data_IF_944637019479
#
_entry.id   IF_944637019479
#
_cell.length_a   1.000
_cell.length_b   1.000
_cell.length_c   1.000
_cell.angle_alpha   90.00
_cell.angle_beta   90.00
_cell.angle_gamma   90.00
#
_symmetry.space_group_name_H-M   'P 1'
#
loop_
_entity.id
_entity.type
_entity.pdbx_description
1 polymer ?
#
# COMPACT_ATOMS: atom_id res chain seq x y z
N UNK A 1 -10.01 -1.74 27.30
CA UNK A 1 -9.41 -0.70 28.03
C UNK A 1 -10.97 0.29 28.24
N UNK A 2 -11.43 0.81 27.58
CA UNK A 2 -12.57 1.88 27.71
C UNK A 2 -13.55 0.93 28.74
N UNK A 3 -14.24 -0.57 28.26
CA UNK A 3 -15.49 -1.03 29.21
C UNK A 3 -14.97 -1.70 30.26
N UNK A 4 -13.22 -1.62 30.67
CA UNK A 4 -13.05 -1.93 31.54
C UNK A 4 -13.02 -0.43 32.61
N UNK A 5 -12.30 0.20 32.57
CA UNK A 5 -12.52 2.04 32.87
C UNK A 5 -13.94 1.96 33.27
N UNK A 6 -14.46 2.15 32.51
CA UNK A 6 -15.71 2.50 32.72
C UNK A 6 -17.18 1.27 33.92
N UNK A 7 -16.43 -0.21 33.72
CA UNK A 7 -16.94 -1.16 35.15
C UNK A 7 -16.08 -0.49 36.57
N UNK A 8 -15.05 -0.51 36.47
CA UNK A 8 -14.12 -0.08 37.28
C UNK A 8 -14.20 2.01 38.40
N UNK A 9 -14.78 2.33 36.96
CA UNK A 9 -14.73 3.46 37.69
C UNK A 9 -15.60 3.55 38.76
N UNK A 10 -17.06 3.57 38.89
CA UNK A 10 -17.88 3.49 40.26
C UNK A 10 -17.01 2.82 41.50
N UNK A 11 -15.95 1.75 41.44
CA UNK A 11 -15.45 1.80 42.47
C UNK A 11 -14.38 1.87 43.13
N UNK A 12 -13.65 3.56 42.17
CA UNK A 12 -12.56 4.32 42.79
C UNK A 12 -12.52 4.97 43.82
N UNK A 13 -12.01 5.15 44.31
CA UNK A 13 -11.54 5.95 46.01
C UNK A 13 -11.52 7.68 45.15
N UNK A 14 -12.64 8.62 45.74
CA UNK A 14 -12.04 9.64 45.33
C UNK A 14 -10.50 10.14 45.39
N UNK A 15 -9.65 10.90 43.83
CA UNK A 15 -8.70 11.27 43.76
C UNK A 15 -7.50 9.96 43.39
N UNK A 16 -8.08 8.87 42.85
CA UNK A 16 -7.41 8.18 42.79
C UNK A 16 -7.61 7.67 41.17
N UNK A 17 -8.62 8.27 40.00
CA UNK A 17 -8.79 7.85 39.19
C UNK A 17 -7.69 8.17 37.86
N UNK A 18 -6.86 8.99 38.24
CA UNK A 18 -6.01 9.44 37.31
C UNK A 18 -4.89 7.95 37.81
N UNK A 19 -4.76 7.53 38.43
CA UNK A 19 -3.67 6.40 38.64
C UNK A 19 -4.58 5.06 38.26
N UNK A 20 -5.62 5.02 38.54
CA UNK A 20 -6.05 3.09 37.95
C UNK A 20 -6.07 3.51 36.67
N UNK A 21 -6.93 4.57 35.86
CA UNK A 21 -6.32 4.78 34.48
C UNK A 21 -5.43 4.56 33.95
N UNK A 22 -4.46 5.19 34.18
CA UNK A 22 -2.57 5.07 33.81
C UNK A 22 -2.51 3.71 34.19
N UNK A 23 -2.98 3.22 35.07
CA UNK A 23 -2.53 1.46 35.20
C UNK A 23 -3.31 0.18 34.32
N UNK A 24 -4.39 1.00 34.32
CA UNK A 24 -5.35 0.31 33.43
C UNK A 24 -5.03 0.15 32.10
N UNK A 25 -4.41 1.42 31.62
CA UNK A 25 -3.88 1.46 30.45
C UNK A 25 -2.57 0.75 29.69
N UNK A 26 -1.39 1.04 30.96
CA UNK A 26 -0.26 0.86 30.66
C UNK A 26 -0.57 -1.15 30.64
N UNK A 27 -0.97 -1.86 31.95
CA UNK A 27 -1.11 -3.22 32.52
C UNK A 27 -2.02 -3.59 31.27
N UNK A 28 -2.92 -3.24 30.90
CA UNK A 28 -4.03 -3.96 29.92
C UNK A 28 -3.69 -3.79 28.38
N UNK A 29 -3.21 -2.24 27.86
CA UNK A 29 -2.15 -2.39 26.73
C UNK A 29 -1.15 -3.23 26.36
N UNK A 30 -0.03 -3.21 27.43
CA UNK A 30 0.86 -4.58 27.39
C UNK A 30 0.44 -6.12 27.03
N UNK A 31 -0.84 -6.19 28.12
CA UNK A 31 -1.43 -7.37 27.86
C UNK A 31 -2.02 -7.80 26.58
N UNK A 32 -2.69 -7.03 26.19
CA UNK A 32 -3.18 -6.67 24.76
C UNK A 32 -2.36 -7.13 23.61
N UNK A 33 -1.10 -6.32 23.92
CA UNK A 33 0.07 -5.93 22.98
C UNK A 33 0.69 -7.57 22.80
N UNK A 34 0.76 -8.40 24.15
CA UNK A 34 1.23 -9.52 24.08
C UNK A 34 0.43 -10.44 23.31
N UNK A 35 -0.59 -10.57 23.91
CA UNK A 35 -1.88 -11.22 22.91
C UNK A 35 -1.87 -11.14 21.68
N UNK A 36 -1.89 -10.17 21.08
CA UNK A 36 -1.82 -9.52 19.84
C UNK A 36 -0.39 -10.20 19.00
N UNK A 37 0.73 -10.09 19.61
CA UNK A 37 1.83 -10.45 19.22
C UNK A 37 1.97 -12.13 19.20
N UNK A 38 1.61 -12.90 19.72
CA UNK A 38 1.42 -14.12 19.65
C UNK A 38 -0.15 -14.52 18.83
N UNK A 39 -0.82 -14.31 18.62
CA UNK A 39 -2.30 -14.41 17.87
C UNK A 39 -2.44 -13.69 16.69
N UNK A 40 -2.21 -12.64 16.72
CA UNK A 40 -2.26 -11.70 15.14
C UNK A 40 -0.91 -11.86 14.48
N UNK A 41 0.59 -11.95 15.21
CA UNK A 41 1.59 -12.37 14.50
C UNK A 41 1.58 -13.33 14.06
N UNK A 42 1.63 -14.89 14.08
CA UNK A 42 1.37 -16.23 13.31
C UNK A 42 0.66 -15.86 12.23
N UNK A 43 -0.52 -15.22 12.44
CA UNK A 43 -1.49 -15.30 11.27
C UNK A 43 -1.20 -14.46 9.62
N UNK A 44 -0.91 -13.19 10.48
CA UNK A 44 -0.16 -12.37 9.46
C UNK A 44 1.12 -12.31 8.72
N UNK A 45 1.72 -13.36 9.43
CA UNK A 45 3.45 -14.15 8.84
C UNK A 45 2.63 -15.36 8.16
N UNK A 46 2.14 -16.16 8.31
CA UNK A 46 1.07 -16.79 7.52
C UNK A 46 0.44 -16.37 5.92
N UNK A 47 -0.32 -15.12 6.06
CA UNK A 47 -0.43 -14.59 4.95
C UNK A 47 1.04 -14.15 4.31
N UNK A 48 1.73 -13.66 5.10
CA UNK A 48 2.78 -12.96 4.19
C UNK A 48 3.66 -14.07 3.57
N UNK A 49 3.84 -15.39 3.90
CA UNK A 49 4.36 -16.38 3.65
C UNK A 49 3.77 -17.07 2.17
N UNK A 50 2.20 -17.22 2.17
CA UNK A 50 1.74 -16.98 1.03
C UNK A 50 2.23 -16.00 -0.06
N UNK A 51 1.60 -14.88 0.34
CA UNK A 51 1.92 -13.70 -0.53
C UNK A 51 3.17 -14.01 -1.35
N UNK A 52 4.55 -13.99 -0.33
CA UNK A 52 5.79 -14.05 -0.82
C UNK A 52 6.26 -15.05 -1.53
N UNK A 53 5.84 -16.55 -1.56
CA UNK A 53 5.99 -17.43 -2.30
C UNK A 53 4.86 -17.43 -3.68
N UNK A 54 4.22 -16.91 -3.97
CA UNK A 54 3.49 -16.24 -5.62
C UNK A 54 3.78 -15.62 -5.94
N UNK A 55 4.83 -14.29 -4.97
CA UNK A 55 5.16 -13.28 -5.96
C UNK A 55 6.65 -13.84 -6.47
N UNK A 56 7.11 -14.83 -5.45
CA UNK A 56 8.82 -15.04 -6.14
C UNK A 56 7.99 -16.28 -7.19
N UNK A 57 7.42 -16.85 -7.21
CA UNK A 57 7.32 -17.97 -8.30
C UNK A 57 6.94 -17.25 -9.33
N UNK A 58 6.08 -16.12 -9.42
CA UNK A 58 5.84 -15.28 -10.68
C UNK A 58 6.57 -14.51 -11.36
N UNK A 59 7.63 -14.18 -10.12
CA UNK A 59 9.33 -13.44 -10.64
C UNK A 59 9.86 -14.05 -11.42
N UNK A 60 10.15 -15.57 -11.10
CA UNK A 60 11.23 -16.52 -11.34
C UNK A 60 10.79 -16.98 -12.78
N UNK A 61 9.62 -17.33 -12.69
CA UNK A 61 8.67 -17.47 -13.93
C UNK A 61 8.41 -16.42 -15.13
N UNK A 62 9.03 -14.80 -14.59
CA UNK A 62 8.80 -13.86 -15.91
C UNK A 62 7.55 -13.26 -15.90
N UNK A 63 6.56 -13.48 -15.32
CA UNK A 63 4.88 -13.45 -15.13
C UNK A 63 4.54 -11.97 -14.58
N UNK A 64 6.09 -10.85 -14.35
CA UNK A 64 6.13 -9.92 -13.66
C UNK A 64 4.07 -9.04 -13.87
N UNK A 65 3.38 -9.16 -14.68
CA UNK A 65 2.87 -8.17 -14.95
C UNK A 65 1.37 -8.89 -13.97
N UNK A 66 1.32 -10.30 -13.62
CA UNK A 66 0.59 -10.78 -12.44
C UNK A 66 0.71 -11.00 -11.13
N UNK A 67 1.98 -10.41 -10.89
CA UNK A 67 2.60 -9.69 -9.47
C UNK A 67 1.52 -9.04 -8.73
N UNK A 68 0.76 -7.87 -9.45
CA UNK A 68 -0.45 -7.55 -9.55
C UNK A 68 -1.34 -7.35 -8.77
N UNK A 69 -1.56 -9.21 -8.98
CA UNK A 69 -2.85 -9.85 -8.05
C UNK A 69 -2.44 -10.10 -6.92
N UNK A 70 -0.75 -10.18 -6.06
CA UNK A 70 -0.76 -10.35 -4.77
C UNK A 70 -0.51 -8.83 -4.18
N UNK A 71 0.40 -8.01 -5.11
CA UNK A 71 0.63 -6.94 -4.78
C UNK A 71 -0.68 -5.78 -3.95
N UNK A 72 -1.38 -5.60 -4.86
CA UNK A 72 -2.86 -4.49 -4.57
C UNK A 72 -3.19 -5.16 -3.13
N UNK A 73 -3.39 -6.33 -3.08
CA UNK A 73 -4.16 -6.85 -1.65
C UNK A 73 -3.45 -6.94 -0.65
N UNK A 74 -2.29 -6.89 -0.94
CA UNK A 74 -1.28 -7.24 -0.11
C UNK A 74 -1.17 -5.53 0.60
N UNK A 75 -1.08 -4.41 -0.58
CA UNK A 75 -0.81 -2.80 0.06
C UNK A 75 -2.01 -2.18 0.77
N UNK A 76 -3.53 -3.20 0.38
CA UNK A 76 -4.94 -2.94 1.39
C UNK A 76 -4.66 -3.53 2.90
N UNK A 77 -4.15 -4.60 3.02
CA UNK A 77 -3.85 -5.17 4.49
C UNK A 77 -2.27 -4.90 4.75
N UNK A 78 -2.30 -3.62 4.53
CA UNK A 78 -0.97 -3.01 5.15
C UNK A 78 0.67 -3.90 4.99
N UNK A 79 0.44 -4.82 4.06
CA UNK A 79 1.90 -6.03 3.76
C UNK A 79 2.57 -5.26 2.98
N UNK A 80 2.79 -4.14 2.33
CA UNK A 80 3.42 -3.45 0.93
C UNK A 80 4.66 -3.80 1.71
N UNK A 81 5.17 -2.68 2.43
CA UNK A 81 6.22 -2.31 2.83
C UNK A 81 7.04 -3.39 3.04
N UNK A 82 6.88 -4.83 3.85
CA UNK A 82 6.55 -6.18 3.97
C UNK A 82 7.79 -6.46 2.72
N UNK A 83 6.45 -6.53 1.92
CA UNK A 83 7.18 -7.23 0.00
C UNK A 83 7.64 -6.57 -0.50
N UNK A 84 7.92 -5.14 -0.38
CA UNK A 84 8.71 -4.32 -0.92
C UNK A 84 10.12 -4.20 -0.27
N UNK A 85 9.83 -4.60 1.27
CA UNK A 85 11.71 -4.24 1.45
C UNK A 85 11.90 -5.99 1.90
N UNK A 86 11.10 -6.83 1.81
CA UNK A 86 12.13 -7.77 1.81
C UNK A 86 11.99 -8.66 0.69
N UNK A 87 11.46 -8.46 -0.83
CA UNK A 87 11.10 -9.19 -1.58
C UNK A 87 11.83 -8.31 -2.68
N UNK A 88 11.63 -7.16 -2.96
CA UNK A 88 11.62 -6.32 -4.51
C UNK A 88 12.71 -5.20 -4.37
N UNK A 89 12.46 -4.64 -2.92
CA UNK A 89 14.31 -3.95 -2.90
C UNK A 89 15.69 -4.68 -2.76
N UNK A 90 15.85 -5.94 -2.72
CA UNK A 90 16.68 -6.66 -2.55
C UNK A 90 17.30 -7.07 -4.06
N UNK A 91 16.45 -7.68 -4.67
CA UNK A 91 16.39 -7.92 -5.94
C UNK A 91 16.57 -6.68 -7.20
N UNK A 92 15.95 -5.39 -6.74
CA UNK A 92 16.22 -4.19 -6.73
C UNK A 92 17.41 -3.70 -7.35
N UNK A 93 18.10 -4.08 -5.84
CA UNK A 93 19.42 -3.38 -5.82
C UNK A 93 20.54 -4.19 -6.83
N UNK A 94 20.38 -5.46 -6.87
CA UNK A 94 21.09 -6.44 -7.69
C UNK A 94 21.26 -6.16 -8.78
N UNK A 95 19.82 -5.96 -8.95
CA UNK A 95 19.39 -5.55 -10.63
C UNK A 95 20.17 -4.02 -11.22
N UNK A 96 19.81 -3.31 -10.31
CA UNK A 96 19.96 -2.00 -10.70
C UNK A 96 21.62 -1.97 -10.36
N UNK A 97 22.75 -2.41 -9.84
CA UNK A 97 24.06 -2.75 -9.61
C UNK A 97 24.19 -3.10 -11.36
N UNK A 98 23.81 -4.28 -11.79
CA UNK A 98 24.76 -4.56 -13.31
C UNK A 98 23.74 -4.07 -14.27
N UNK A 99 22.82 -3.39 -14.51
CA UNK A 99 21.72 -2.95 -15.26
C UNK A 99 21.90 -1.15 -15.01
N UNK A 100 21.70 -0.51 -13.90
CA UNK A 100 21.55 0.96 -14.16
C UNK A 100 19.57 0.94 -13.98
N UNK A 101 19.30 -0.36 -13.50
CA UNK A 101 17.84 -0.10 -13.08
C UNK A 101 17.30 -0.91 -13.12
N UNK A 102 16.23 -1.37 -11.98
CA UNK A 102 15.30 -2.53 -11.91
C UNK A 102 13.49 -2.24 -12.19
N UNK A 103 12.87 -2.78 -12.75
CA UNK A 103 11.54 -3.06 -12.77
C UNK A 103 10.89 -3.21 -11.17
N UNK A 104 11.71 -4.02 -10.85
CA UNK A 104 11.21 -4.35 -9.67
C UNK A 104 10.70 -3.31 -8.23
N UNK A 105 11.59 -2.13 -8.48
CA UNK A 105 11.32 -0.71 -7.58
C UNK A 105 9.86 -0.24 -8.52
N UNK A 106 9.52 -0.18 -9.33
CA UNK A 106 8.17 -0.40 -9.87
C UNK A 106 6.61 -1.24 -9.70
N UNK A 107 7.25 -2.74 -9.00
CA UNK A 107 6.24 -2.78 -8.79
C UNK A 107 4.84 -2.47 -7.98
N UNK A 108 5.43 -2.12 -6.85
CA UNK A 108 4.75 -1.69 -5.46
C UNK A 108 4.51 -0.16 -5.65
N UNK A 109 5.62 0.45 -5.77
CA UNK A 109 6.01 2.13 -5.72
C UNK A 109 4.81 2.77 -6.52
N UNK A 110 4.21 2.44 -7.77
CA UNK A 110 3.52 3.22 -8.45
C UNK A 110 2.50 3.43 -8.06
N UNK A 111 2.35 5.21 -8.59
CA UNK A 111 0.97 5.77 -7.91
C UNK A 111 0.02 5.78 -8.34
N UNK A 112 -0.29 5.64 -9.69
CA UNK A 112 -1.03 5.32 -10.90
C UNK A 112 -2.39 4.94 -10.65
N UNK A 113 -2.06 3.39 -9.96
CA UNK A 113 -3.19 2.41 -9.42
C UNK A 113 -4.26 3.00 -8.04
N UNK A 114 -3.56 3.68 -7.03
CA UNK A 114 -4.19 4.04 -6.25
C UNK A 114 -4.78 5.92 -6.46
N UNK A 115 -3.88 6.68 -7.49
CA UNK A 115 -4.39 7.96 -8.09
C UNK A 115 -6.07 7.52 -8.99
N UNK A 116 -5.80 6.51 -9.79
CA UNK A 116 -6.99 6.13 -10.65
C UNK A 116 -8.70 6.13 -9.39
N UNK A 117 -7.90 5.16 -8.15
CA UNK A 117 -9.47 5.11 -7.62
C UNK A 117 -10.09 6.24 -6.90
N UNK A 118 -8.85 7.02 -6.55
CA UNK A 118 -9.18 8.03 -5.87
C UNK A 118 -9.98 9.18 -6.85
N UNK A 119 -9.11 9.04 -7.73
CA UNK A 119 -10.18 10.46 -9.09
C UNK A 119 -11.47 9.83 -9.23
N UNK A 120 -11.96 8.55 -9.12
CA UNK A 120 -12.98 7.91 -9.44
C UNK A 120 -14.28 8.29 -8.36
N UNK A 121 -13.48 7.78 -6.97
CA UNK A 121 -13.52 8.85 -5.49
C UNK A 121 -14.26 9.97 -5.57
N UNK A 122 -13.71 11.18 -6.45
CA UNK A 122 -13.56 12.77 -6.11
C UNK A 122 -15.23 12.83 -7.32
N UNK A 123 -14.91 12.13 -8.30
CA UNK A 123 -15.76 12.64 -9.43
C UNK A 123 -17.49 11.54 -9.23
N UNK A 124 -17.34 10.42 -8.81
CA UNK A 124 -18.15 8.96 -9.11
C UNK A 124 -18.98 8.79 -7.63
N UNK A 125 -18.68 9.20 -6.27
CA UNK A 125 -18.82 8.46 -5.05
C UNK A 125 -20.02 9.47 -4.67
N UNK A 126 -21.14 9.10 -4.53
CA UNK A 126 -22.50 9.05 -4.00
C UNK A 126 -22.56 9.76 -2.54
N UNK A 127 -21.73 9.34 -1.37
CA UNK A 127 -21.38 9.61 -0.11
C UNK A 127 -20.85 10.43 -0.25
N UNK A 128 -21.17 12.02 -0.02
CA UNK A 128 -20.63 13.65 0.16
C UNK A 128 -19.51 13.59 0.62
N UNK A 129 -19.19 12.98 2.08
CA UNK A 129 -18.57 12.98 3.06
C UNK A 129 -17.14 12.29 2.12
N UNK A 130 -17.12 11.54 2.16
CA UNK A 130 -16.52 10.34 1.17
C UNK A 130 -15.86 11.16 0.32
N UNK A 131 -16.43 11.67 -0.50
CA UNK A 131 -16.15 12.74 -1.89
C UNK A 131 -15.59 13.80 -1.78
N UNK A 132 -15.57 14.72 -0.79
CA UNK A 132 -15.29 15.75 -0.01
C UNK A 132 -13.09 15.13 0.33
N UNK A 133 -13.46 14.43 0.81
CA UNK A 133 -12.11 14.05 1.63
C UNK A 133 -11.42 13.88 0.52
N UNK A 134 -11.81 13.28 -0.49
CA UNK A 134 -10.75 12.47 -1.57
C UNK A 134 -10.14 13.22 -2.73
N UNK A 135 -10.26 14.44 -2.44
CA UNK A 135 -9.31 15.37 -2.97
C UNK A 135 -7.87 15.80 -2.24
N UNK A 136 -8.06 15.57 -0.69
CA UNK A 136 -7.27 15.77 0.06
C UNK A 136 -6.27 14.53 0.09
N UNK A 137 -6.52 13.41 -0.37
CA UNK A 137 -6.02 12.25 -0.41
C UNK A 137 -5.07 12.00 -1.98
N UNK A 138 -5.79 12.55 -2.42
CA UNK A 138 -5.12 12.78 -4.27
C UNK A 138 -3.64 13.75 -3.30
N UNK A 139 -4.24 14.56 -2.91
CA UNK A 139 -2.57 15.47 -2.76
C UNK A 139 -1.37 14.74 -1.80
N UNK A 140 -2.16 14.13 -0.48
CA UNK A 140 -1.32 13.03 0.33
C UNK A 140 -0.48 11.95 -0.39
N UNK A 141 -1.55 10.96 -1.35
CA UNK A 141 -0.93 10.69 -1.86
C UNK A 141 -0.22 10.41 -3.32
N UNK A 142 -0.20 11.02 -3.87
CA UNK A 142 0.87 11.61 -5.26
C UNK A 142 1.72 12.84 -4.62
N UNK A 143 1.36 13.62 -4.30
CA UNK A 143 2.64 14.27 -3.88
C UNK A 143 3.32 14.47 -2.25
N UNK A 144 2.49 13.93 -1.73
CA UNK A 144 2.97 13.19 -0.03
C UNK A 144 3.76 11.94 0.13
N UNK A 145 3.65 10.75 -1.11
CA UNK A 145 4.39 9.52 -1.13
C UNK A 145 3.71 8.48 -0.08
N UNK A 146 2.46 9.03 0.10
CA UNK A 146 1.67 7.65 1.35
C UNK A 146 0.24 6.91 0.52
N UNK A 147 1.03 6.12 0.25
CA UNK A 147 -0.18 5.51 -1.18
C UNK A 147 -1.50 4.54 0.09
N UNK A 148 -1.20 4.46 1.78
CA UNK A 148 -1.80 4.08 2.60
C UNK A 148 -2.93 5.09 2.71
N UNK A 149 -3.17 6.26 1.97
CA UNK A 149 -4.02 6.89 2.13
C UNK A 149 -5.47 6.45 1.21
N UNK A 150 -5.21 5.59 0.07
CA UNK A 150 -6.39 5.38 -0.55
C UNK A 150 -6.72 3.76 -0.30
N UNK A 151 -6.16 3.54 0.88
CA UNK A 151 -6.76 1.85 1.82
C UNK A 151 -8.05 1.79 2.00
N UNK A 152 -8.17 2.72 2.41
CA UNK A 152 -9.87 2.83 3.04
C UNK A 152 -10.85 3.24 2.36
N UNK A 153 -10.22 3.43 0.96
CA UNK A 153 -11.52 3.91 0.05
C UNK A 153 -11.88 2.55 -0.84
N UNK A 154 -10.67 1.23 -0.82
CA UNK A 154 -11.04 -0.10 -1.23
C UNK A 154 -11.36 -0.71 0.07
N UNK A 155 -11.57 -1.00 0.92
CA UNK A 155 -12.11 -1.54 2.34
C UNK A 155 -13.56 -1.05 2.39
N UNK A 156 -13.73 0.00 2.01
CA UNK A 156 -15.51 0.97 2.19
C UNK A 156 -16.03 -0.18 0.63
N UNK A 157 -15.43 -0.75 -0.20
CA UNK A 157 -15.83 -1.22 -1.24
C UNK A 157 -14.78 -2.09 -1.94
N UNK A 158 -14.83 -3.40 -1.54
CA UNK A 158 -13.76 -4.32 -1.67
C UNK A 158 -13.36 -4.71 -3.20
N UNK A 159 -14.54 -4.68 -3.69
CA UNK A 159 -14.75 -4.93 -4.86
C UNK A 159 -14.04 -4.38 -6.16
N UNK A 160 -13.65 -2.95 -5.60
CA UNK A 160 -13.17 -1.91 -6.67
C UNK A 160 -11.25 -2.44 -6.20
N UNK A 161 -10.97 -3.16 -5.11
CA UNK A 161 -9.60 -3.76 -6.04
C UNK A 161 -9.40 -4.15 -7.03
N UNK A 162 -10.22 -4.66 -8.19
CA UNK A 162 -9.73 -5.43 -9.04
C UNK A 162 -9.66 -3.74 -10.07
N UNK A 163 -9.73 -2.90 -9.44
CA UNK A 163 -9.01 -1.55 -10.50
C UNK A 163 -7.59 -1.63 -10.02
N UNK A 164 -7.22 -1.00 -9.34
CA UNK A 164 -5.44 -0.92 -9.17
C UNK A 164 -5.23 -2.29 -9.68
N UNK A 165 -5.58 -3.27 -9.47
CA UNK A 165 -5.39 -4.20 -10.06
C UNK A 165 -4.67 -4.61 -11.37
N UNK A 166 -5.68 -4.34 -12.10
CA UNK A 166 -5.89 -4.00 -13.38
C UNK A 166 -4.78 -2.89 -13.81
N UNK A 167 -5.08 -1.89 -13.30
CA UNK A 167 -3.99 -0.35 -13.60
C UNK A 167 -2.76 -0.98 -13.26
N UNK A 168 -2.31 -1.74 -12.03
CA UNK A 168 -0.96 -2.12 -12.07
C UNK A 168 -0.09 -3.03 -12.89
N UNK A 169 -1.51 -4.13 -13.50
CA UNK A 169 -0.90 -5.03 -14.40
C UNK A 169 -0.88 -4.40 -15.87
N UNK A 170 -1.32 -3.90 -16.07
CA UNK A 170 -1.03 -3.07 -17.66
C UNK A 170 -0.09 -2.42 -17.65
N UNK A 171 0.22 -1.78 -16.26
CA UNK A 171 1.89 -0.71 -16.27
C UNK A 171 2.79 -1.29 -16.03
N UNK A 172 2.74 -2.61 -15.16
CA UNK A 172 4.02 -3.61 -15.27
C UNK A 172 3.98 -4.64 -16.54
N UNK A 173 3.18 -4.69 -17.32
CA UNK A 173 3.15 -5.55 -18.73
C UNK A 173 3.55 -4.13 -19.61
N UNK A 174 3.83 -2.85 -19.55
CA UNK A 174 4.27 -1.77 -20.41
C UNK A 174 5.50 -1.80 -20.10
N UNK A 175 5.97 -1.37 -18.77
CA UNK A 175 7.31 -1.39 -17.83
C UNK A 175 8.34 -2.48 -18.49
N UNK A 176 7.73 -3.98 -18.45
CA UNK A 176 8.34 -5.02 -19.15
C UNK A 176 8.66 -5.05 -20.64
N UNK A 177 7.30 -4.53 -21.83
CA UNK A 177 7.73 -4.28 -22.75
C UNK A 177 8.62 -3.44 -23.19
N UNK A 178 8.84 -2.23 -22.38
CA UNK A 178 9.81 -1.17 -23.02
C UNK A 178 10.82 -1.35 -22.37
N UNK A 179 11.06 -2.34 -21.21
CA UNK A 179 12.73 -2.39 -20.95
C UNK A 179 12.76 -1.56 -19.33
N UNK A 180 11.65 -0.50 -19.43
CA UNK A 180 11.54 0.54 -17.58
C UNK A 180 12.05 -0.13 -16.43
N UNK A 181 12.78 0.51 -16.28
CA UNK A 181 12.71 0.27 -14.74
C UNK A 181 13.29 1.67 -14.19
N UNK A 182 13.13 1.90 -12.53
CA UNK A 182 13.64 3.12 -11.67
C UNK A 182 15.50 2.22 -11.62
N UNK A 183 16.05 3.15 -11.26
CA UNK A 183 17.54 3.73 -10.74
C UNK A 183 17.91 3.28 -9.08
N UNK A 184 16.42 3.05 -8.45
CA UNK A 184 16.36 3.40 -6.94
C UNK A 184 15.14 3.22 -6.49
N UNK A 185 15.03 3.17 -5.61
CA UNK A 185 13.48 2.85 -4.73
C UNK A 185 13.26 4.27 -4.78
N UNK A 186 11.92 4.41 -4.72
CA UNK A 186 11.08 5.39 -4.79
C UNK A 186 9.96 5.25 -3.38
N UNK A 187 9.57 6.07 -2.98
CA UNK A 187 8.90 6.74 -1.78
C UNK A 187 7.61 6.21 -2.93
N UNK A 188 6.80 4.65 -2.20
CA UNK A 188 5.37 4.42 -2.97
C UNK A 188 4.43 5.60 -2.70
N UNK A 189 3.83 5.90 -3.58
CA UNK A 189 2.54 6.69 -4.38
C UNK A 189 3.34 8.10 -4.58
N UNK A 190 4.85 8.56 -4.22
CA UNK A 190 4.75 9.30 -4.98
C UNK A 190 5.01 10.01 -6.28
N UNK A 191 4.43 10.51 -6.65
CA UNK A 191 4.91 10.92 -8.09
C UNK A 191 6.19 11.68 -8.36
N UNK A 192 6.74 12.32 -7.23
CA UNK A 192 8.11 13.35 -7.37
C UNK A 192 9.21 12.47 -6.94
N UNK A 193 9.15 11.72 -6.43
CA UNK A 193 10.19 10.26 -6.20
C UNK A 193 10.43 9.61 -6.82
N UNK A 194 9.37 8.93 -7.94
CA UNK A 194 8.90 8.13 -8.55
C UNK A 194 9.74 8.71 -9.63
N UNK A 195 9.44 10.21 -10.48
CA UNK A 195 9.62 10.73 -11.49
C UNK A 195 11.28 10.91 -10.92
N UNK A 196 11.31 11.14 -10.09
CA UNK A 196 12.96 11.08 -9.71
C UNK A 196 14.17 10.04 -9.56
N UNK A 197 13.59 8.87 -9.64
CA UNK A 197 14.50 8.14 -9.85
C UNK A 197 14.21 7.25 -11.48
N UNK A 198 13.33 7.56 -11.98
CA UNK A 198 13.67 7.41 -13.17
C UNK A 198 14.78 8.20 -13.83
N UNK A 199 15.90 6.96 -14.64
CA UNK A 199 16.70 7.25 -15.74
C UNK A 199 16.54 8.27 -16.83
N UNK A 200 17.22 8.94 -17.17
CA UNK A 200 16.80 10.08 -18.00
C UNK A 200 16.38 9.76 -19.32
N UNK A 201 16.77 8.46 -19.72
CA UNK A 201 15.93 8.10 -21.26
C UNK A 201 14.92 7.31 -20.78
N UNK A 202 14.46 7.29 -19.57
CA UNK A 202 13.32 6.29 -19.54
C UNK A 202 12.04 7.33 -18.55
N UNK A 203 12.45 8.67 -18.32
CA UNK A 203 11.34 9.65 -17.39
C UNK A 203 9.76 9.42 -18.51
N UNK A 204 9.71 9.36 -19.88
CA UNK A 204 8.89 9.57 -20.60
C UNK A 204 7.63 8.40 -20.56
N UNK A 205 8.94 7.23 -20.43
CA UNK A 205 8.22 5.96 -20.44
C UNK A 205 7.44 5.54 -18.74
N UNK A 206 7.93 5.87 -17.78
CA UNK A 206 7.70 5.99 -16.70
C UNK A 206 6.33 6.97 -16.32
N UNK A 207 6.44 7.94 -16.77
CA UNK A 207 5.25 8.79 -16.75
C UNK A 207 4.18 8.12 -17.66
N UNK A 208 4.03 7.32 -19.00
CA UNK A 208 3.36 6.90 -19.46
C UNK A 208 2.26 5.78 -18.78
N UNK A 209 3.62 5.02 -17.97
CA UNK A 209 3.00 4.32 -17.70
C UNK A 209 1.84 4.22 -15.91
N UNK A 210 2.49 5.37 -15.54
CA UNK A 210 1.62 6.03 -14.32
C UNK A 210 0.17 6.18 -14.91
N UNK A 211 0.32 7.40 -15.74
CA UNK A 211 -1.16 7.66 -16.39
C UNK A 211 -1.53 6.14 -16.97
N UNK A 212 -1.18 5.12 -17.42
CA UNK A 212 -1.85 4.00 -17.98
C UNK A 212 -2.78 3.50 -17.17
N UNK A 213 -1.45 2.95 -15.81
CA UNK A 213 -2.39 2.27 -14.26
C UNK A 213 -3.34 3.27 -14.21
N UNK A 214 -3.14 4.40 -14.04
CA UNK A 214 -4.16 5.90 -13.41
C UNK A 214 -5.48 5.43 -14.57
N UNK A 215 -5.50 5.80 -15.61
CA UNK A 215 -6.55 5.62 -16.51
C UNK A 215 -7.61 4.11 -16.19
N UNK A 216 -6.70 3.16 -16.50
CA UNK A 216 -7.65 1.67 -16.13
C UNK A 216 -8.26 2.43 -15.12
N UNK A 217 -7.64 2.28 -14.04
CA UNK A 217 -7.91 2.32 -12.34
C UNK A 217 -9.24 2.99 -12.27
N UNK A 218 -8.92 4.13 -12.90
CA UNK A 218 -10.04 5.02 -12.54
C UNK A 218 -11.61 5.02 -13.29
N UNK A 219 -11.53 4.29 -15.01
CA UNK A 219 -12.49 3.49 -15.19
C UNK A 219 -13.14 2.33 -15.05
N UNK A 220 -12.32 1.70 -14.12
CA UNK A 220 -12.74 0.60 -13.62
C UNK A 220 -13.07 0.60 -12.13
N UNK A 221 -12.97 1.99 -11.64
CA UNK A 221 -13.45 2.23 -10.31
C UNK A 221 -15.02 2.84 -10.14
N UNK A 222 -14.88 3.72 -11.83
CA UNK A 222 -16.68 4.63 -12.02
C UNK A 222 -17.50 3.41 -12.16
#
# INVERSE_FOLDING_TARGET
IKQFDNRVEEHIPAGFEMLVHNFSIGILGMLLAILGYYVIGPFMTAILTVLTAGVDFLVSHSLLPLVSIFIEPAKVLFLNNAINHGIFNPIGVSQAAEAGRSIMYMLETNPGPGLGVLLAYCLFCKDKTTRQSAPGAVVIHLLGGIHEIYFPYILMNPIIILAPIAGNFCAILFYTMTGTGLSGPASPGSIIAYMAMAPRDSVLTVFIGVVLAAAVSFVLSS
#
